data_IF_787084088783
#
_entry.id   IF_787084088783
#
_cell.length_a   1.000
_cell.length_b   1.000
_cell.length_c   1.000
_cell.angle_alpha   90.00
_cell.angle_beta   90.00
_cell.angle_gamma   90.00
#
_symmetry.space_group_name_H-M   'P 1'
#
loop_
_entity.id
_entity.type
_entity.pdbx_description
1 polymer ?
#
# COMPACT_ATOMS: atom_id res chain seq x y z
N UNK A 1 7.55 2.55 -15.92
CA UNK A 1 6.52 2.73 -14.81
C UNK A 1 6.60 3.47 -13.69
N UNK A 2 6.31 4.33 -13.35
CA UNK A 2 7.36 4.95 -11.49
C UNK A 2 7.28 4.03 -10.70
N UNK A 3 7.27 3.44 -9.51
CA UNK A 3 7.10 2.84 -8.05
C UNK A 3 5.90 3.00 -7.90
N UNK A 4 5.99 4.40 -7.63
CA UNK A 4 4.36 5.48 -7.29
C UNK A 4 3.26 4.59 -7.94
N UNK A 5 3.24 4.52 -8.87
CA UNK A 5 1.92 4.25 -10.13
C UNK A 5 2.08 3.23 -9.72
N UNK A 6 3.15 1.99 -9.66
CA UNK A 6 2.90 0.47 -9.81
C UNK A 6 2.08 0.41 -8.55
N UNK A 7 2.42 1.31 -7.21
CA UNK A 7 1.66 0.99 -5.94
C UNK A 7 0.19 1.14 -6.22
N UNK A 8 -0.01 2.26 -6.85
CA UNK A 8 -1.06 3.15 -7.19
C UNK A 8 -2.52 2.06 -7.95
N UNK A 9 -1.80 1.43 -9.03
CA UNK A 9 -2.48 0.25 -9.89
C UNK A 9 -2.45 -0.87 -9.27
N UNK A 10 -1.75 -1.06 -8.29
CA UNK A 10 -1.88 -2.54 -7.23
C UNK A 10 -3.32 -2.26 -6.26
N UNK A 11 -3.14 -0.81 -5.56
CA UNK A 11 -4.01 -0.85 -4.55
C UNK A 11 -5.72 -0.74 -5.29
N UNK A 12 -5.72 -0.07 -6.61
CA UNK A 12 -7.19 0.25 -7.56
C UNK A 12 -6.80 -0.88 -7.57
N UNK A 13 -6.32 -2.56 -8.00
CA UNK A 13 -6.61 -3.65 -8.72
C UNK A 13 -6.98 -4.20 -7.31
N UNK A 14 -6.71 -4.41 -6.24
CA UNK A 14 -6.45 -5.30 -5.32
C UNK A 14 -6.60 -4.88 -4.02
N UNK A 15 -7.15 -3.24 -3.94
CA UNK A 15 -7.62 -2.91 -2.45
C UNK A 15 -6.87 -2.42 -1.43
N UNK A 16 -5.60 -2.86 -1.91
CA UNK A 16 -4.63 -3.02 -0.53
C UNK A 16 -3.06 -2.84 -1.03
N UNK A 17 -2.37 -3.26 -0.27
CA UNK A 17 -1.13 -3.45 -0.42
C UNK A 17 0.06 -3.64 0.88
N UNK A 18 0.59 -4.30 0.85
CA UNK A 18 1.65 -4.59 2.03
C UNK A 18 3.09 -4.49 1.54
N UNK A 19 4.07 -4.25 2.34
CA UNK A 19 5.08 -4.67 2.42
C UNK A 19 6.01 -6.05 0.91
N UNK A 20 5.71 -6.91 1.86
CA UNK A 20 5.90 -8.25 1.31
C UNK A 20 5.49 -8.17 0.02
N UNK A 21 4.03 -7.86 -0.62
CA UNK A 21 3.52 -7.64 -1.64
C UNK A 21 4.44 -6.91 -2.98
N UNK A 22 4.14 -5.61 -2.16
CA UNK A 22 5.78 -4.61 -2.27
C UNK A 22 6.98 -4.55 -3.41
N UNK A 23 7.37 -5.92 -2.22
CA UNK A 23 8.61 -5.95 -3.03
C UNK A 23 8.54 -7.40 -3.66
N UNK A 24 7.54 -8.47 -3.52
CA UNK A 24 7.37 -9.56 -4.73
C UNK A 24 6.92 -9.27 -5.61
N UNK A 25 6.09 -7.90 -5.67
CA UNK A 25 5.53 -7.86 -7.05
C UNK A 25 6.64 -7.09 -7.80
N UNK A 26 6.54 -6.19 -7.20
CA UNK A 26 7.24 -4.87 -8.11
C UNK A 26 9.15 -4.67 -7.51
N UNK A 27 9.97 -5.51 -6.49
CA UNK A 27 11.12 -4.97 -6.26
C UNK A 27 10.70 -3.71 -5.49
N UNK A 28 9.94 -3.33 -5.18
CA UNK A 28 9.61 -1.88 -3.81
C UNK A 28 10.25 -2.69 -2.67
N UNK A 29 11.53 -2.10 -2.29
CA UNK A 29 12.10 -2.55 -0.47
C UNK A 29 11.54 -1.38 0.48
N UNK A 30 10.90 -0.28 0.14
CA UNK A 30 10.76 0.93 1.11
C UNK A 30 9.22 1.55 0.55
N UNK A 31 8.42 0.35 0.58
CA UNK A 31 6.72 0.84 0.68
C UNK A 31 6.61 2.09 1.60
N UNK A 32 7.04 1.93 2.51
CA UNK A 32 6.61 2.97 3.66
C UNK A 32 6.91 4.55 3.38
N UNK A 33 7.94 5.27 2.60
CA UNK A 33 8.64 5.86 2.02
C UNK A 33 7.82 6.36 0.87
N UNK A 34 7.45 5.31 -0.19
CA UNK A 34 6.54 5.36 -1.02
C UNK A 34 5.24 6.27 -1.08
N UNK A 35 4.78 5.35 0.00
CA UNK A 35 3.22 6.13 0.82
C UNK A 35 3.30 7.36 0.85
N UNK A 36 4.64 7.93 2.06
CA UNK A 36 4.32 9.27 2.02
C UNK A 36 4.51 9.81 1.38
N UNK A 37 5.40 9.47 -0.10
CA UNK A 37 5.25 10.59 -1.46
C UNK A 37 3.69 10.31 -2.07
N UNK A 38 2.72 9.90 -1.98
CA UNK A 38 1.21 9.20 -2.29
C UNK A 38 0.80 10.45 -1.57
N UNK A 39 1.41 10.26 0.02
CA UNK A 39 0.62 11.33 1.20
C UNK A 39 0.60 12.22 0.55
N UNK A 40 1.34 13.01 0.39
CA UNK A 40 2.28 14.24 0.42
C UNK A 40 1.73 14.80 -1.50
N UNK A 41 1.23 14.03 -2.20
CA UNK A 41 0.76 14.18 -3.70
C UNK A 41 -0.58 14.48 -3.56
N UNK A 42 -1.45 14.22 -1.97
CA UNK A 42 -2.68 14.70 -1.80
C UNK A 42 -3.47 13.24 -1.53
N UNK A 43 -2.89 12.15 -1.83
CA UNK A 43 -3.84 11.12 -1.87
C UNK A 43 -4.17 11.06 0.13
N UNK A 44 -5.35 10.24 0.31
CA UNK A 44 -5.46 9.53 1.14
C UNK A 44 -5.22 8.63 1.69
N UNK A 45 -4.18 8.41 2.43
CA UNK A 45 -3.67 7.14 2.45
C UNK A 45 -3.82 6.43 3.97
N UNK A 46 -4.51 5.64 4.04
CA UNK A 46 -5.10 4.71 5.31
C UNK A 46 -3.84 3.23 5.73
N UNK A 47 -3.77 3.37 6.58
CA UNK A 47 -2.72 1.93 7.05
C UNK A 47 -3.42 1.30 8.30
N UNK A 48 -3.29 -0.19 8.32
CA UNK A 48 -3.77 -0.94 9.49
C UNK A 48 -2.56 -2.01 9.61
N UNK A 49 -2.34 -2.14 10.54
CA UNK A 49 -1.46 -2.83 11.36
C UNK A 49 -1.97 -4.86 11.13
N UNK A 50 -1.47 -5.16 10.83
CA UNK A 50 -2.07 -6.85 10.90
C UNK A 50 -0.99 -7.42 11.19
N UNK A 51 -1.55 -8.88 12.09
CA UNK A 51 -0.25 -9.60 12.47
C UNK A 51 -0.37 -11.04 11.85
N UNK A 52 0.76 -11.62 11.32
CA UNK A 52 0.88 -13.20 10.87
C UNK A 52 1.67 -14.08 11.60
N UNK A 53 1.92 -14.91 11.15
CA UNK A 53 2.81 -15.68 12.16
C UNK A 53 3.57 -16.12 10.81
N UNK A 54 4.96 -16.74 10.89
CA UNK A 54 6.13 -16.57 9.56
C UNK A 54 6.05 -18.64 9.94
N UNK A 55 6.79 -18.90 9.28
CA UNK A 55 7.44 -20.65 9.40
C UNK A 55 7.82 -20.80 10.66
N UNK A 56 8.49 -20.55 11.71
CA UNK A 56 8.54 -20.68 13.43
C UNK A 56 8.00 -20.42 14.08
N UNK A 57 6.46 -19.93 13.58
CA UNK A 57 5.52 -19.61 14.65
C UNK A 57 5.68 -18.55 15.08
N UNK A 58 6.00 -17.60 15.05
CA UNK A 58 6.88 -16.73 15.14
C UNK A 58 5.76 -15.62 14.46
N UNK A 59 5.29 -14.56 15.88
CA UNK A 59 4.26 -13.35 15.07
C UNK A 59 4.96 -12.35 14.21
N UNK A 60 4.65 -11.63 13.52
CA UNK A 60 5.25 -10.77 12.42
C UNK A 60 4.21 -9.64 12.12
N UNK A 61 4.35 -8.36 12.81
CA UNK A 61 3.43 -6.99 12.44
C UNK A 61 4.02 -6.69 11.15
N UNK A 62 2.68 -6.48 10.49
CA UNK A 62 3.24 -5.20 9.15
C UNK A 62 1.86 -4.71 8.72
N UNK A 63 2.60 -3.43 8.25
CA UNK A 63 1.48 -2.37 7.49
C UNK A 63 0.41 -3.14 6.38
N UNK A 64 -0.81 -2.55 6.31
CA UNK A 64 -1.64 -2.70 4.86
C UNK A 64 -2.21 -1.71 4.75
N UNK A 65 -2.07 -0.82 3.05
CA UNK A 65 -1.67 0.28 3.34
C UNK A 65 -3.05 0.22 2.02
N UNK A 66 -4.19 1.36 2.36
CA UNK A 66 -5.44 1.41 1.11
C UNK A 66 -5.35 2.68 0.67
N UNK A 67 -5.85 3.51 0.06
CA UNK A 67 -6.62 4.64 -1.01
C UNK A 67 -7.95 4.23 -1.35
N UNK A 68 -8.77 5.49 -0.44
CA UNK A 68 -10.13 5.19 -1.27
C UNK A 68 -10.41 6.25 -2.24
N UNK A 69 -9.77 5.58 -3.42
CA UNK A 69 -9.66 6.52 -4.64
C UNK A 69 -11.20 6.45 -5.46
N UNK A 70 -11.75 5.87 -4.92
CA UNK A 70 -13.27 6.00 -5.67
C UNK A 70 -13.97 6.95 -5.23
N UNK A 71 -13.50 6.79 -3.30
CA UNK A 71 -14.58 8.05 -2.94
C UNK A 71 -13.96 9.08 -3.10
N UNK A 72 -12.36 9.36 -3.55
CA UNK A 72 -12.14 10.96 -4.14
C UNK A 72 -12.86 11.39 -5.61
N UNK A 73 -12.47 9.92 -6.55
CA UNK A 73 -13.13 10.39 -7.62
C UNK A 73 -14.74 10.84 -7.75
N UNK A 74 -15.82 10.59 -6.79
CA UNK A 74 -16.88 10.68 -6.42
C UNK A 74 -16.96 12.03 -6.13
N UNK A 75 -15.84 12.96 -5.49
CA UNK A 75 -16.32 14.22 -4.93
C UNK A 75 -16.26 15.32 -5.62
N UNK A 76 -15.05 14.70 -6.87
CA UNK A 76 -14.65 15.84 -7.89
C UNK A 76 -16.01 16.01 -8.53
N UNK A 77 -16.78 15.17 -8.72
CA UNK A 77 -17.85 15.42 -9.81
C UNK A 77 -19.10 16.09 -9.41
#
# INVERSE_FOLDING_TARGET
MSQVEKILRHIEMYGSITPLEAMQEYGIMRLASRMCDIKRAGYKVQSTTETSENRNGEKVRYSRYTIPVNIEKEYRV
#
